data_IF_619595324563
#
_entry.id   IF_619595324563
#
_cell.length_a   1.000
_cell.length_b   1.000
_cell.length_c   1.000
_cell.angle_alpha   90.00
_cell.angle_beta   90.00
_cell.angle_gamma   90.00
#
_symmetry.space_group_name_H-M   'P 1'
#
loop_
_entity.id
_entity.type
_entity.pdbx_description
1 polymer ?
#
# COMPACT_ATOMS: atom_id res chain seq x y z
N UNK A 1 -4.97 -58.77 -25.65
CA UNK A 1 -5.87 -57.33 -25.72
C UNK A 1 -4.90 -56.37 -25.06
N UNK A 2 -3.63 -55.88 -25.51
CA UNK A 2 -3.08 -54.62 -24.17
C UNK A 2 -3.60 -53.29 -24.82
N UNK A 3 -3.52 -52.76 -23.47
CA UNK A 3 -4.25 -51.15 -23.37
C UNK A 3 -4.19 -50.52 -24.53
N UNK A 4 -4.72 -49.11 -23.79
CA UNK A 4 -4.42 -47.71 -23.82
C UNK A 4 -5.72 -46.64 -23.27
N UNK A 5 -5.71 -46.62 -21.91
CA UNK A 5 -6.18 -45.41 -20.66
C UNK A 5 -5.57 -44.27 -21.44
N UNK A 6 -6.03 -43.17 -21.99
CA UNK A 6 -5.19 -42.12 -21.88
C UNK A 6 -4.87 -41.45 -20.30
N UNK A 7 -4.00 -40.92 -19.41
CA UNK A 7 -3.91 -40.17 -18.84
C UNK A 7 -3.93 -39.41 -18.79
N UNK A 8 -5.07 -38.28 -18.17
CA UNK A 8 -5.27 -36.42 -18.56
C UNK A 8 -4.54 -36.07 -17.50
N UNK A 9 -3.35 -35.64 -18.01
CA UNK A 9 -2.36 -34.99 -17.13
C UNK A 9 -2.99 -33.69 -16.91
N UNK A 10 -3.85 -33.56 -15.75
CA UNK A 10 -4.41 -32.16 -15.38
C UNK A 10 -3.03 -31.33 -15.03
N UNK A 11 -2.79 -30.41 -15.53
CA UNK A 11 -1.53 -29.40 -15.12
C UNK A 11 -2.38 -28.17 -14.24
N UNK A 12 -2.15 -28.81 -13.10
CA UNK A 12 -2.63 -27.51 -11.75
C UNK A 12 -1.42 -26.37 -12.25
N UNK A 13 -1.49 -25.29 -12.82
CA UNK A 13 -1.09 -23.88 -13.28
C UNK A 13 -1.22 -23.59 -11.34
N UNK A 14 -0.31 -23.61 -11.07
CA UNK A 14 -0.23 -22.60 -10.14
C UNK A 14 -0.18 -21.11 -10.24
N UNK A 15 -1.18 -20.58 -9.48
CA UNK A 15 -1.89 -19.05 -9.86
C UNK A 15 -0.32 -18.52 -9.23
N UNK A 16 0.79 -18.06 -9.67
CA UNK A 16 1.54 -16.81 -9.46
C UNK A 16 0.83 -15.92 -8.93
N UNK A 17 0.45 -15.70 -7.34
CA UNK A 17 -0.17 -14.76 -6.85
C UNK A 17 1.06 -13.35 -7.45
N UNK A 18 0.50 -12.39 -8.20
CA UNK A 18 1.29 -11.31 -8.18
C UNK A 18 1.75 -10.28 -7.30
N UNK A 19 1.22 -10.51 -6.08
CA UNK A 19 1.76 -9.34 -5.49
C UNK A 19 1.72 -11.00 -3.73
N UNK A 20 2.81 -10.45 -2.52
CA UNK A 20 2.71 -11.39 -1.49
C UNK A 20 2.66 -11.03 -0.67
N UNK A 21 1.31 -10.58 0.11
CA UNK A 21 1.29 -9.97 1.71
C UNK A 21 1.52 -10.70 2.91
N UNK A 22 1.90 -10.37 4.19
CA UNK A 22 1.94 -10.82 5.39
C UNK A 22 0.67 -10.15 6.08
N UNK A 23 -0.05 -10.82 6.82
CA UNK A 23 -0.43 -10.64 7.52
C UNK A 23 0.24 -9.50 8.94
N UNK A 24 -0.56 -8.47 9.53
CA UNK A 24 0.05 -7.36 9.98
C UNK A 24 -1.31 -6.74 11.35
N UNK A 25 -0.91 -6.75 12.30
CA UNK A 25 -1.74 -5.92 12.60
C UNK A 25 -1.50 -3.84 12.57
N UNK A 26 -2.72 -2.91 12.59
CA UNK A 26 -2.51 -2.06 13.01
C UNK A 26 -1.04 -1.28 13.72
N UNK A 27 -0.83 -0.22 13.91
CA UNK A 27 0.04 0.54 14.27
C UNK A 27 -1.02 1.03 15.78
N UNK A 28 -0.01 1.15 17.08
CA UNK A 28 -0.82 1.88 17.97
C UNK A 28 -1.15 3.04 18.25
N UNK A 29 -1.50 3.81 19.23
CA UNK A 29 -1.66 5.06 19.12
C UNK A 29 -0.39 5.63 19.45
N UNK A 30 0.59 5.48 20.37
CA UNK A 30 1.83 5.73 21.05
C UNK A 30 2.87 5.59 19.76
N UNK A 31 3.06 4.01 18.64
CA UNK A 31 3.76 3.78 17.57
C UNK A 31 3.47 4.78 16.77
N UNK A 32 1.92 5.15 16.17
CA UNK A 32 1.52 6.23 15.47
C UNK A 32 2.08 7.09 15.76
N UNK A 33 1.70 7.95 16.90
CA UNK A 33 2.41 9.22 17.22
C UNK A 33 4.15 9.58 17.34
N UNK A 34 5.19 8.21 17.36
CA UNK A 34 6.61 7.85 17.25
C UNK A 34 6.55 7.61 15.77
N UNK A 35 6.00 7.47 15.17
CA UNK A 35 5.90 7.23 13.26
C UNK A 35 6.26 8.47 12.94
N UNK A 36 5.19 9.70 13.41
CA UNK A 36 5.11 11.02 12.27
C UNK A 36 5.90 11.62 12.58
N UNK A 37 7.40 11.45 13.98
CA UNK A 37 8.81 12.21 14.03
C UNK A 37 9.43 11.37 13.53
N UNK A 38 9.53 10.26 12.55
CA UNK A 38 10.35 9.44 12.07
C UNK A 38 10.44 10.43 10.47
N UNK A 39 12.17 10.37 10.21
CA UNK A 39 12.45 10.83 9.13
C UNK A 39 13.29 9.40 8.11
N UNK A 40 13.42 8.32 9.07
CA UNK A 40 13.94 6.94 8.67
C UNK A 40 13.44 5.90 10.11
N UNK A 41 12.89 4.97 8.69
CA UNK A 41 12.24 3.44 10.09
C UNK A 41 13.15 2.57 9.32
N UNK A 42 14.52 2.76 9.20
CA UNK A 42 15.69 1.59 9.10
C UNK A 42 15.27 1.40 11.08
N UNK A 43 15.09 -0.30 10.95
CA UNK A 43 15.50 -1.34 12.56
C UNK A 43 14.34 -0.59 13.45
N UNK A 44 13.59 0.75 12.96
CA UNK A 44 12.22 0.69 13.59
C UNK A 44 11.09 -0.31 13.91
N UNK A 45 11.50 -1.07 15.08
CA UNK A 45 10.81 -2.61 15.01
C UNK A 45 8.62 -2.38 15.51
N UNK A 46 8.21 -1.34 14.76
CA UNK A 46 7.07 -1.55 14.76
C UNK A 46 6.70 -1.48 12.88
N UNK A 47 8.04 -1.13 12.54
CA UNK A 47 7.61 -1.20 11.00
C UNK A 47 7.36 -2.56 10.57
N UNK A 48 7.60 -3.68 11.18
CA UNK A 48 7.64 -5.24 11.05
C UNK A 48 6.01 -5.79 11.38
N UNK A 49 5.50 -5.24 12.01
CA UNK A 49 4.26 -5.48 12.48
C UNK A 49 2.92 -5.38 11.47
N UNK A 50 3.00 -3.99 11.37
CA UNK A 50 2.23 -3.86 10.58
C UNK A 50 2.34 -4.39 9.13
N UNK A 51 1.21 -4.66 8.01
CA UNK A 51 0.98 -5.71 6.66
C UNK A 51 2.17 -4.79 5.83
N UNK A 52 2.89 -5.70 5.26
CA UNK A 52 3.89 -5.93 4.59
C UNK A 52 3.29 -6.31 3.10
N UNK A 53 3.14 -5.94 1.84
CA UNK A 53 2.73 -6.51 0.76
C UNK A 53 3.96 -6.40 0.01
N UNK A 54 4.03 -7.12 -0.50
CA UNK A 54 5.66 -7.14 -2.02
C UNK A 54 4.63 -7.40 -3.25
N UNK A 55 4.58 -6.02 -4.30
CA UNK A 55 4.63 -6.90 -5.89
C UNK A 55 5.56 -7.54 -6.48
N UNK A 56 5.35 -8.88 -6.85
CA UNK A 56 6.45 -9.40 -7.45
C UNK A 56 6.82 -9.22 -8.88
N UNK A 57 6.22 -8.41 -9.60
CA UNK A 57 6.80 -7.87 -10.90
C UNK A 57 6.13 -6.36 -11.04
N UNK A 58 6.08 -5.69 -12.09
CA UNK A 58 5.84 -4.12 -12.06
C UNK A 58 4.74 -4.04 -12.63
N UNK A 59 4.27 -4.52 -13.86
CA UNK A 59 3.06 -4.42 -14.40
C UNK A 59 2.05 -5.74 -14.50
N UNK A 60 1.66 -5.71 -12.56
CA UNK A 60 0.43 -6.09 -12.32
C UNK A 60 -0.91 -5.35 -12.63
N UNK A 61 -1.52 -5.17 -13.65
CA UNK A 61 -2.86 -4.76 -13.97
C UNK A 61 -3.27 -4.59 -12.74
N UNK A 62 -3.56 -3.83 -11.84
CA UNK A 62 -4.22 -3.36 -10.92
C UNK A 62 -4.09 -4.20 -10.00
N UNK A 63 -3.34 -4.56 -9.13
CA UNK A 63 -3.67 -5.40 -7.94
C UNK A 63 -4.53 -4.37 -6.71
N UNK A 64 -5.90 -4.80 -6.62
CA UNK A 64 -7.08 -4.20 -5.23
C UNK A 64 -6.64 -4.71 -4.09
N UNK A 65 -5.66 -4.03 -3.42
CA UNK A 65 -5.21 -4.55 -2.00
C UNK A 65 -5.71 -3.85 -1.23
N UNK A 66 -6.91 -4.51 -0.06
CA UNK A 66 -7.04 -3.76 1.02
C UNK A 66 -6.25 -3.97 2.15
N UNK A 67 -5.67 -2.73 3.23
CA UNK A 67 -5.23 -2.70 3.82
C UNK A 67 -5.64 -3.05 5.40
N UNK A 68 -5.36 -2.80 6.35
CA UNK A 68 -5.28 -3.70 7.69
C UNK A 68 -6.40 -2.98 8.02
N UNK A 69 -7.52 -3.46 8.20
CA UNK A 69 -8.35 -2.78 9.18
C UNK A 69 -8.37 -2.30 10.11
N UNK A 70 -8.23 -1.23 10.68
CA UNK A 70 -7.87 -0.59 12.14
C UNK A 70 -8.83 -1.48 13.13
N UNK A 71 -8.51 -1.86 14.24
CA UNK A 71 -8.58 -2.62 15.60
C UNK A 71 -10.13 -2.01 15.86
N UNK A 72 -11.18 -2.73 15.95
CA UNK A 72 -12.16 -2.41 16.34
C UNK A 72 -12.16 -1.76 17.68
N UNK A 73 -12.33 -0.56 18.67
CA UNK A 73 -11.97 -0.62 19.81
C UNK A 73 -11.70 0.71 20.00
N UNK A 74 -12.72 1.75 19.62
CA UNK A 74 -13.23 3.38 20.10
C UNK A 74 -13.20 4.18 18.73
N UNK A 75 -14.48 4.44 17.98
CA UNK A 75 -14.40 5.63 16.91
C UNK A 75 -14.56 3.99 15.86
N UNK A 76 -16.49 4.33 15.48
CA UNK A 76 -16.78 3.88 14.68
C UNK A 76 -15.79 4.30 13.39
N UNK A 77 -15.53 3.90 12.14
CA UNK A 77 -15.49 4.31 10.83
C UNK A 77 -13.90 5.85 10.81
N UNK A 78 -13.10 4.82 10.74
CA UNK A 78 -11.88 5.76 10.06
C UNK A 78 -11.18 4.85 8.90
N UNK A 79 -11.75 3.82 8.66
CA UNK A 79 -11.16 2.94 7.45
C UNK A 79 -12.46 3.20 6.14
N UNK A 80 -12.60 4.88 5.97
CA UNK A 80 -13.55 5.00 4.97
C UNK A 80 -13.34 4.70 3.50
N UNK A 81 -13.76 4.93 2.90
CA UNK A 81 -13.31 4.40 1.28
C UNK A 81 -12.52 4.57 0.45
N UNK A 82 -11.06 5.19 1.21
CA UNK A 82 -10.07 5.86 1.16
C UNK A 82 -9.33 4.95 0.09
N UNK A 83 -8.77 5.68 -0.93
CA UNK A 83 -7.98 4.94 -2.03
C UNK A 83 -6.39 5.66 -2.62
N UNK A 84 -5.59 4.82 -2.18
CA UNK A 84 -4.33 5.21 -2.68
C UNK A 84 -4.23 4.41 -4.31
N UNK A 85 -3.80 4.98 -5.36
CA UNK A 85 -2.50 4.18 -6.56
C UNK A 85 -1.55 4.68 -6.66
N UNK A 86 -0.91 4.23 -6.81
CA UNK A 86 1.05 4.20 -7.28
C UNK A 86 0.84 4.16 -8.78
N UNK A 87 1.61 4.92 -9.77
CA UNK A 87 1.68 4.92 -11.08
C UNK A 87 2.97 4.97 -11.87
N UNK A 88 3.32 4.65 -12.40
CA UNK A 88 5.06 4.24 -13.14
C UNK A 88 5.42 5.32 -13.89
N UNK A 89 4.33 6.35 -14.24
CA UNK A 89 4.46 7.83 -14.97
C UNK A 89 3.95 8.96 -13.68
N UNK A 90 4.54 9.71 -14.45
CA UNK A 90 4.23 11.58 -14.04
C UNK A 90 2.95 12.35 -14.31
N UNK A 91 2.42 12.11 -12.82
CA UNK A 91 1.16 13.15 -13.15
C UNK A 91 -0.22 12.09 -12.80
N UNK A 92 -0.04 10.68 -12.49
CA UNK A 92 -1.32 10.20 -11.90
C UNK A 92 -2.05 9.36 -13.68
N UNK A 93 -1.27 9.14 -14.30
CA UNK A 93 -1.93 8.93 -15.81
C UNK A 93 -2.80 7.50 -15.47
N UNK A 94 -4.12 7.21 -15.87
CA UNK A 94 -5.25 5.74 -15.30
C UNK A 94 -4.37 4.79 -16.59
N UNK A 95 -3.81 4.64 -17.08
CA UNK A 95 -3.14 3.72 -17.84
C UNK A 95 -1.89 3.24 -17.56
N UNK A 96 -1.21 3.65 -16.59
CA UNK A 96 -0.03 3.56 -15.65
C UNK A 96 0.09 2.80 -14.28
N UNK A 97 -1.39 2.49 -13.57
CA UNK A 97 -1.57 1.93 -12.62
C UNK A 97 -0.60 1.02 -12.17
N UNK A 98 0.13 1.13 -11.41
CA UNK A 98 0.87 -0.16 -10.64
C UNK A 98 0.31 -0.46 -9.39
N UNK A 99 -0.37 -0.56 -8.96
CA UNK A 99 -0.97 -0.77 -6.84
C UNK A 99 -2.00 0.41 -6.73
N UNK A 100 -3.22 -0.69 -6.52
CA UNK A 100 -4.21 0.20 -5.73
C UNK A 100 -4.50 -0.48 -4.57
N UNK A 101 -4.37 0.39 -3.30
CA UNK A 101 -4.71 0.46 -1.76
C UNK A 101 -5.98 1.07 -1.59
N UNK A 102 -7.07 -0.17 -0.88
CA UNK A 102 -8.25 0.21 -0.62
C UNK A 102 -8.60 0.17 0.87
N UNK A 103 -9.19 0.95 1.50
CA UNK A 103 -9.94 1.13 2.18
C UNK A 103 -9.19 1.30 3.96
N UNK A 104 -7.84 1.72 3.36
CA UNK A 104 -6.81 2.00 4.58
C UNK A 104 -7.33 2.92 5.89
N UNK A 105 -6.59 2.53 6.96
CA UNK A 105 -6.50 2.70 8.37
C UNK A 105 -5.40 3.07 8.57
N UNK A 106 -4.93 2.11 9.63
CA UNK A 106 -3.99 2.34 10.76
C UNK A 106 -2.23 1.61 9.94
N UNK A 107 -1.87 2.07 8.77
CA UNK A 107 -0.65 1.68 8.72
C UNK A 107 -0.52 0.31 8.03
N UNK A 108 0.40 0.12 6.85
CA UNK A 108 0.13 -0.22 5.70
C UNK A 108 1.34 -0.46 4.82
N UNK A 109 2.58 -1.30 5.03
CA UNK A 109 3.87 -1.10 3.66
C UNK A 109 3.40 -1.91 2.76
N UNK A 110 3.76 -1.01 1.62
CA UNK A 110 3.36 -1.77 0.03
C UNK A 110 4.95 -1.63 -0.25
N UNK A 111 6.05 -2.34 -1.16
CA UNK A 111 6.80 -2.82 -1.79
C UNK A 111 6.49 -2.58 -3.16
N UNK A 112 7.26 -1.85 -3.87
CA UNK A 112 7.19 -2.35 -5.42
C UNK A 112 8.30 -2.64 -5.97
N UNK A 113 8.72 -3.60 -7.39
CA UNK A 113 9.85 -3.90 -7.60
C UNK A 113 11.02 -2.78 -8.67
N UNK A 114 9.62 -1.24 -8.64
CA UNK A 114 10.46 -0.06 -9.50
C UNK A 114 9.59 0.28 -9.70
N UNK A 115 9.83 2.36 -9.84
CA UNK A 115 8.93 2.67 -10.90
C UNK A 115 8.07 3.56 -10.28
N UNK A 116 7.97 3.91 -9.42
CA UNK A 116 6.68 5.02 -8.85
C UNK A 116 7.30 6.52 -9.02
N UNK A 117 6.54 6.69 -10.22
CA UNK A 117 6.43 8.24 -10.46
C UNK A 117 5.55 9.07 -9.91
N UNK A 118 3.98 8.96 -9.81
CA UNK A 118 3.24 9.38 -8.97
C UNK A 118 2.13 8.38 -7.97
N UNK A 119 1.61 9.25 -7.22
CA UNK A 119 0.57 8.87 -6.29
C UNK A 119 -0.73 9.56 -6.64
N UNK A 120 -1.58 8.83 -6.31
CA UNK A 120 -3.09 9.66 -6.77
C UNK A 120 -3.45 9.25 -4.95
N UNK A 121 -3.86 9.81 -4.64
CA UNK A 121 -4.67 9.97 -3.10
C UNK A 121 -6.50 10.57 -3.02
N UNK A 122 -7.29 9.82 -2.63
CA UNK A 122 -8.80 9.93 -2.73
C UNK A 122 -8.82 9.70 -1.21
N UNK A 123 -9.88 10.47 -0.87
CA UNK A 123 -10.73 10.29 0.42
C UNK A 123 -12.51 10.31 -0.47
N UNK A 124 -13.25 9.32 0.82
CA UNK A 124 -14.48 9.91 0.81
C UNK A 124 -15.16 10.62 1.29
N UNK A 125 -14.63 11.28 2.86
CA UNK A 125 -14.92 11.81 3.30
C UNK A 125 -14.02 13.19 3.81
N UNK A 126 -14.47 14.70 3.87
CA UNK A 126 -13.91 16.18 3.50
C UNK A 126 -13.51 15.81 5.72
N UNK A 127 -12.08 16.03 5.97
CA UNK A 127 -12.51 16.12 7.62
C UNK A 127 -10.65 15.66 7.80
N UNK A 128 -9.88 16.24 9.27
CA UNK A 128 -9.32 15.54 10.05
C UNK A 128 -9.34 14.10 10.83
N UNK A 129 -8.73 13.52 10.55
CA UNK A 129 -7.66 13.25 9.94
C UNK A 129 -7.81 13.17 8.69
N UNK A 130 -6.76 13.65 7.71
CA UNK A 130 -6.74 13.23 6.38
C UNK A 130 -5.94 11.95 6.28
N UNK A 131 -6.21 10.81 4.97
CA UNK A 131 -5.75 9.92 4.39
C UNK A 131 -3.56 10.72 3.93
N UNK A 132 -3.18 9.55 4.43
CA UNK A 132 -1.86 10.19 3.94
C UNK A 132 -1.02 8.74 3.19
N UNK A 133 0.04 9.48 2.87
CA UNK A 133 0.76 8.53 2.08
C UNK A 133 2.41 8.69 2.66
N UNK A 134 3.06 7.85 2.95
CA UNK A 134 4.49 8.47 2.83
C UNK A 134 5.50 7.30 2.30
N UNK A 135 6.50 8.00 1.37
CA UNK A 135 7.04 7.06 0.42
C UNK A 135 8.53 7.46 0.82
N UNK A 136 8.75 5.98 0.74
CA UNK A 136 10.76 5.13 1.21
C UNK A 136 11.58 5.50 0.15
N UNK A 137 12.79 5.71 -0.07
CA UNK A 137 13.79 5.02 -0.34
C UNK A 137 14.08 3.51 -0.68
N UNK A 138 13.72 2.63 0.50
CA UNK A 138 14.00 1.16 0.51
C UNK A 138 12.97 0.22 0.35
N UNK A 139 12.89 -0.92 0.00
CA UNK A 139 12.04 -1.61 -0.14
C UNK A 139 11.53 -1.75 1.85
N UNK A 140 10.22 -2.72 1.87
CA UNK A 140 9.72 -2.99 3.09
C UNK A 140 9.40 -1.73 4.10
N UNK A 141 9.27 -0.37 3.19
CA UNK A 141 9.50 0.89 3.93
C UNK A 141 10.53 0.84 5.11
N UNK A 142 11.56 0.64 4.39
CA UNK A 142 12.72 0.81 5.47
C UNK A 142 13.69 2.32 4.77
N UNK A 143 14.62 2.76 5.25
CA UNK A 143 15.69 3.90 5.19
C UNK A 143 14.87 5.37 5.14
N UNK A 144 14.92 6.13 4.32
CA UNK A 144 14.69 7.88 4.64
C UNK A 144 13.05 7.63 4.22
N UNK A 145 12.61 8.69 4.66
CA UNK A 145 11.41 9.45 3.82
C UNK A 145 11.20 10.23 2.79
N UNK A 146 11.14 9.20 1.87
CA UNK A 146 11.51 10.57 0.36
C UNK A 146 10.19 11.84 -0.03
N UNK A 147 9.11 11.22 0.53
CA UNK A 147 7.93 12.40 0.06
C UNK A 147 6.84 11.82 0.92
N UNK A 148 6.11 12.99 1.52
CA UNK A 148 4.99 12.98 2.25
C UNK A 148 4.13 13.53 1.46
N UNK A 149 2.77 12.62 1.16
CA UNK A 149 1.07 12.94 0.48
C UNK A 149 0.64 12.98 1.27
N UNK A 150 -0.33 14.09 1.14
CA UNK A 150 -1.70 14.37 1.80
C UNK A 150 -2.32 14.96 0.67
N UNK A 151 -3.68 14.96 1.61
CA UNK A 151 -5.11 15.94 0.56
C UNK A 151 -5.25 16.86 1.00
N UNK A 152 -5.06 17.94 0.39
CA UNK A 152 -5.30 19.87 0.42
C UNK A 152 -6.96 20.06 1.45
N UNK A 153 -6.76 20.52 2.68
CA UNK A 153 -7.81 20.59 3.11
C UNK A 153 -9.08 21.13 2.03
N UNK A 154 -10.13 20.80 2.28
CA UNK A 154 -11.23 21.09 0.90
C UNK A 154 -11.16 20.33 -0.14
N UNK A 155 -10.36 19.63 -0.39
CA UNK A 155 -10.53 18.38 -1.65
C UNK A 155 -10.46 17.18 -1.14
N UNK A 156 -11.34 16.81 -2.36
CA UNK A 156 -11.28 15.07 -2.17
C UNK A 156 -10.09 14.31 -2.80
N UNK A 157 -8.85 14.73 -2.96
CA UNK A 157 -8.18 13.85 -4.02
C UNK A 157 -6.94 14.67 -4.17
N UNK A 158 -5.66 14.49 -4.53
CA UNK A 158 -4.19 14.50 -4.68
C UNK A 158 -3.45 13.89 -5.78
N UNK A 159 -3.10 14.23 -6.19
CA UNK A 159 -1.96 13.94 -7.22
C UNK A 159 -0.71 14.66 -6.92
N UNK A 160 0.43 13.55 -6.80
CA UNK A 160 1.57 14.29 -6.41
C UNK A 160 2.83 13.50 -6.97
N UNK A 161 3.72 13.72 -8.06
CA UNK A 161 4.89 13.39 -8.82
C UNK A 161 6.29 12.83 -7.61
N UNK A 162 6.51 11.97 -7.45
CA UNK A 162 7.84 11.40 -6.74
C UNK A 162 8.59 10.78 -7.10
N UNK A 163 10.11 11.10 -6.93
CA UNK A 163 11.07 10.47 -7.38
C UNK A 163 11.69 9.30 -6.93
N UNK A 164 11.03 8.28 -7.72
CA UNK A 164 11.39 6.81 -7.70
C UNK A 164 11.30 6.18 -6.29
N UNK A 165 9.97 6.37 -5.64
CA UNK A 165 10.59 5.25 -4.70
C UNK A 165 10.22 4.05 -4.59
N UNK A 166 10.67 3.13 -3.39
CA UNK A 166 10.70 1.37 -3.62
C UNK A 166 9.49 1.09 -3.02
N UNK A 167 8.76 2.10 -1.66
CA UNK A 167 7.94 1.54 -1.08
C UNK A 167 7.22 2.65 -0.53
N UNK A 168 5.97 2.21 -0.24
CA UNK A 168 5.21 3.01 0.35
C UNK A 168 4.20 3.08 1.71
N UNK A 169 3.83 3.71 2.59
CA UNK A 169 3.11 3.57 3.72
C UNK A 169 2.10 4.12 3.55
N UNK A 170 0.64 3.31 3.59
CA UNK A 170 -0.52 4.38 3.50
C UNK A 170 -1.29 4.57 4.70
N UNK A 171 -1.72 5.32 5.37
CA UNK A 171 -2.18 5.80 6.88
C UNK A 171 -3.66 6.61 6.84
N UNK A 172 -4.15 6.59 7.85
CA UNK A 172 -5.36 7.70 8.21
C UNK A 172 -5.12 7.01 9.59
N UNK A 173 -5.10 8.22 10.31
CA UNK A 173 -5.92 8.69 11.80
C UNK A 173 -5.67 7.74 12.63
N UNK A 174 -4.47 7.19 13.48
CA UNK A 174 -4.25 6.41 14.56
C UNK A 174 -3.74 7.08 15.61
#
# INVERSE_FOLDING_TARGET
MRFNVPLAFTSLAAAVSAYSCTDGSAWTPEEFAEYLTLDDTTGWAPMERIKHCRLDESDVVAADISAVPAPHGTLNARSGGNRFVAYAADNCPSNSAIISVNNFGCGGCYSVPGGIKSGSLWRQYNGNPYPTVDFYSGEGCSGSKVHHQGIESGKSDSCNNVNSPRSFVVYQGC
#
